data_IF_234405496590
#
_entry.id   IF_234405496590
#
_cell.length_a   1.000
_cell.length_b   1.000
_cell.length_c   1.000
_cell.angle_alpha   90.00
_cell.angle_beta   90.00
_cell.angle_gamma   90.00
#
_symmetry.space_group_name_H-M   'P 1'
#
loop_
_entity.id
_entity.type
_entity.pdbx_description
1 polymer ?
#
# COMPACT_ATOMS: atom_id res chain seq x y z
N UNK A 1 -58.33 -10.04 -38.75
CA UNK A 1 -57.22 -9.30 -38.52
C UNK A 1 -56.60 -10.33 -37.69
N UNK A 2 -55.83 -11.46 -38.05
CA UNK A 2 -55.37 -12.34 -37.83
C UNK A 2 -53.67 -11.64 -37.05
N UNK A 3 -53.89 -11.49 -35.66
CA UNK A 3 -52.14 -11.04 -35.02
C UNK A 3 -51.38 -11.70 -34.90
N UNK A 4 -50.26 -11.70 -36.12
CA UNK A 4 -49.16 -12.56 -35.85
C UNK A 4 -48.27 -12.69 -34.73
N UNK A 5 -48.24 -12.90 -33.67
CA UNK A 5 -47.07 -13.15 -32.32
C UNK A 5 -45.55 -13.59 -32.91
N UNK A 6 -44.46 -12.34 -32.84
CA UNK A 6 -43.67 -12.66 -33.46
C UNK A 6 -43.38 -13.59 -32.31
N UNK A 7 -43.04 -15.29 -32.33
CA UNK A 7 -42.34 -15.44 -31.36
C UNK A 7 -40.84 -15.09 -31.21
N UNK A 8 -40.26 -14.42 -30.08
CA UNK A 8 -38.58 -14.23 -30.07
C UNK A 8 -37.98 -15.63 -29.74
N UNK A 9 -37.72 -16.36 -30.42
CA UNK A 9 -36.60 -17.72 -30.47
C UNK A 9 -35.71 -17.00 -29.26
N UNK A 10 -35.60 -16.87 -28.10
CA UNK A 10 -34.56 -17.40 -27.06
C UNK A 10 -34.13 -18.40 -27.27
N UNK A 11 -32.44 -18.22 -27.70
CA UNK A 11 -31.54 -18.64 -28.35
C UNK A 11 -30.60 -19.37 -27.23
N UNK A 12 -31.27 -20.54 -26.39
CA UNK A 12 -30.71 -21.08 -25.08
C UNK A 12 -29.32 -21.15 -25.90
N UNK A 13 -28.22 -21.21 -25.09
CA UNK A 13 -27.08 -22.12 -25.47
C UNK A 13 -27.31 -23.54 -25.27
N UNK A 14 -26.37 -23.97 -26.84
CA UNK A 14 -26.11 -25.37 -26.30
C UNK A 14 -25.85 -26.14 -25.12
N UNK A 15 -26.79 -27.07 -24.66
CA UNK A 15 -26.36 -27.83 -23.70
C UNK A 15 -24.98 -27.64 -23.58
N UNK A 16 -23.70 -27.40 -22.60
CA UNK A 16 -22.62 -27.73 -22.75
C UNK A 16 -21.90 -26.55 -23.52
N UNK A 17 -22.03 -25.76 -23.72
CA UNK A 17 -21.21 -24.44 -24.03
C UNK A 17 -20.72 -23.91 -22.85
N UNK A 18 -19.36 -23.53 -22.85
CA UNK A 18 -18.57 -22.88 -21.29
C UNK A 18 -18.84 -21.59 -21.96
N UNK A 19 -20.12 -20.80 -21.71
CA UNK A 19 -20.72 -19.17 -21.23
C UNK A 19 -19.04 -18.22 -21.10
N UNK A 20 -19.39 -17.20 -21.57
CA UNK A 20 -18.35 -16.26 -21.08
C UNK A 20 -18.18 -15.68 -19.43
N UNK A 21 -19.80 -15.89 -19.21
CA UNK A 21 -20.29 -15.84 -17.69
C UNK A 21 -19.62 -16.68 -16.64
N UNK A 22 -19.11 -18.34 -17.34
CA UNK A 22 -18.50 -19.51 -16.31
C UNK A 22 -16.81 -18.94 -15.95
N UNK A 23 -16.24 -18.55 -16.76
CA UNK A 23 -14.84 -18.73 -16.94
C UNK A 23 -14.50 -16.80 -16.00
N UNK A 24 -15.52 -15.71 -16.11
CA UNK A 24 -15.31 -14.51 -15.80
C UNK A 24 -15.32 -14.91 -14.06
N UNK A 25 -15.26 -15.56 -13.82
CA UNK A 25 -15.29 -15.46 -12.13
C UNK A 25 -14.03 -16.28 -11.84
N UNK A 26 -13.86 -17.19 -12.57
CA UNK A 26 -12.29 -17.97 -12.26
C UNK A 26 -11.07 -16.94 -12.76
N UNK A 27 -10.96 -16.37 -13.32
CA UNK A 27 -10.05 -14.87 -14.15
C UNK A 27 -10.16 -13.78 -12.84
N UNK A 28 -11.71 -13.78 -12.57
CA UNK A 28 -11.76 -12.62 -11.36
C UNK A 28 -10.79 -13.14 -9.81
N UNK A 29 -11.23 -14.28 -9.58
CA UNK A 29 -11.19 -15.00 -8.44
C UNK A 29 -9.15 -14.85 -8.54
N UNK A 30 -8.33 -15.47 -9.09
CA UNK A 30 -7.25 -15.40 -9.34
C UNK A 30 -6.34 -14.36 -9.55
N UNK A 31 -6.95 -13.09 -10.22
CA UNK A 31 -6.57 -11.92 -10.15
C UNK A 31 -6.67 -11.62 -8.56
N UNK A 32 -7.41 -11.69 -7.81
CA UNK A 32 -7.95 -10.98 -6.50
C UNK A 32 -6.78 -11.35 -5.89
N UNK A 33 -6.55 -12.93 -5.39
CA UNK A 33 -5.89 -13.94 -5.44
C UNK A 33 -4.56 -13.20 -5.13
N UNK A 34 -4.04 -13.11 -6.54
CA UNK A 34 -2.29 -12.54 -6.74
C UNK A 34 -2.50 -11.70 -6.26
N UNK A 35 -3.27 -10.22 -5.91
CA UNK A 35 -2.77 -8.90 -5.51
C UNK A 35 -3.39 -9.04 -3.89
N UNK A 36 -3.96 -9.82 -3.60
CA UNK A 36 -4.06 -10.14 -2.00
C UNK A 36 -2.89 -10.50 -1.59
N UNK A 37 -1.77 -11.48 -2.33
CA UNK A 37 -0.65 -12.28 -1.92
C UNK A 37 0.23 -11.09 -2.06
N UNK A 38 0.13 -10.43 -3.03
CA UNK A 38 1.24 -9.54 -3.37
C UNK A 38 1.10 -8.18 -2.10
N UNK A 39 -0.14 -8.03 -1.44
CA UNK A 39 -0.07 -7.10 -0.06
C UNK A 39 0.62 -7.88 0.97
N UNK A 40 0.21 -8.96 0.98
CA UNK A 40 0.85 -9.72 2.17
C UNK A 40 2.07 -9.94 2.33
N UNK A 41 2.96 -9.55 1.14
CA UNK A 41 4.36 -10.23 0.89
C UNK A 41 4.99 -8.49 0.75
N UNK A 42 4.20 -7.25 1.03
CA UNK A 42 4.34 -6.12 1.14
C UNK A 42 4.19 -5.79 2.82
N UNK A 43 2.99 -6.44 3.23
CA UNK A 43 2.75 -6.55 4.94
C UNK A 43 3.90 -6.70 5.78
N UNK A 44 4.22 -8.16 5.22
CA UNK A 44 5.47 -8.86 5.41
C UNK A 44 6.55 -8.14 5.69
N UNK A 45 7.18 -7.37 4.48
CA UNK A 45 8.27 -6.53 4.58
C UNK A 45 8.53 -5.25 5.02
N UNK A 46 6.89 -4.73 5.35
CA UNK A 46 6.86 -3.34 6.49
C UNK A 46 6.71 -3.96 7.76
N UNK A 47 6.71 -5.16 7.86
CA UNK A 47 6.87 -5.83 9.67
C UNK A 47 5.24 -5.36 9.90
N UNK A 48 4.49 -4.99 9.18
CA UNK A 48 2.89 -4.88 9.43
C UNK A 48 2.11 -6.15 10.04
N UNK A 49 2.06 -6.54 11.28
CA UNK A 49 1.33 -7.98 11.84
C UNK A 49 -0.25 -7.89 11.07
N UNK A 50 -0.62 -6.94 11.33
CA UNK A 50 -2.66 -6.75 11.05
C UNK A 50 -2.78 -5.54 10.66
N UNK A 51 -3.64 -5.62 9.23
CA UNK A 51 -4.28 -4.75 8.55
C UNK A 51 -6.05 -4.89 9.51
N UNK A 52 -5.98 -3.75 9.69
CA UNK A 52 -7.19 -2.73 10.52
C UNK A 52 -8.14 -2.31 10.01
N UNK A 53 -9.23 -3.75 9.16
CA UNK A 53 -10.93 -3.50 8.63
C UNK A 53 -11.40 -2.28 9.23
N UNK A 54 -11.30 -1.28 8.42
CA UNK A 54 -12.54 -0.08 8.35
C UNK A 54 -13.52 -0.20 7.44
N UNK A 55 -14.38 1.34 7.98
CA UNK A 55 -15.36 1.40 6.52
C UNK A 55 -15.09 2.00 5.73
N UNK A 56 -15.61 2.76 5.16
CA UNK A 56 -15.40 3.58 3.96
C UNK A 56 -15.57 4.92 4.36
N UNK A 57 -14.55 6.21 3.98
CA UNK A 57 -14.97 7.18 4.20
C UNK A 57 -14.57 7.37 6.25
N UNK A 58 -14.06 6.73 6.64
CA UNK A 58 -13.51 6.50 7.98
C UNK A 58 -12.38 7.28 8.42
N UNK A 59 -11.89 8.24 9.30
CA UNK A 59 -10.67 8.80 9.19
C UNK A 59 -10.21 8.37 10.61
N UNK A 60 -8.95 7.92 10.65
CA UNK A 60 -8.17 7.53 11.33
C UNK A 60 -7.28 8.10 11.95
N UNK A 61 -7.24 9.00 13.24
CA UNK A 61 -6.97 10.15 14.12
C UNK A 61 -5.72 9.41 14.84
N UNK A 62 -4.50 10.16 14.46
CA UNK A 62 -3.61 10.05 15.03
C UNK A 62 -2.98 11.03 15.90
N UNK A 63 -2.85 10.23 17.24
CA UNK A 63 -2.34 11.40 18.18
C UNK A 63 -0.93 11.24 19.11
N UNK A 64 -0.69 12.60 19.17
CA UNK A 64 0.54 12.82 19.51
C UNK A 64 0.33 13.23 21.39
N UNK A 65 0.88 13.14 22.41
CA UNK A 65 0.99 13.22 23.30
C UNK A 65 2.27 14.11 23.74
N UNK A 66 1.82 15.25 24.59
CA UNK A 66 3.07 15.47 25.28
C UNK A 66 3.05 16.14 26.64
N UNK A 67 4.26 15.67 27.51
CA UNK A 67 3.96 15.52 28.75
C UNK A 67 4.76 17.21 29.04
N UNK A 68 4.27 18.10 29.88
CA UNK A 68 4.57 19.25 30.10
C UNK A 68 4.68 19.21 31.97
N UNK A 69 6.08 20.53 32.72
CA UNK A 69 6.15 20.28 33.86
C UNK A 69 6.21 19.04 34.43
N UNK A 70 7.28 18.12 34.04
CA UNK A 70 7.69 16.83 34.50
C UNK A 70 8.82 17.77 35.88
N UNK A 71 8.16 17.34 36.86
CA UNK A 71 9.09 17.84 37.93
C UNK A 71 10.04 16.87 38.19
N UNK A 72 11.39 16.97 38.21
CA UNK A 72 11.84 15.64 38.95
C UNK A 72 12.84 15.32 39.73
N UNK A 73 13.17 16.90 40.93
CA UNK A 73 13.23 17.06 42.09
C UNK A 73 12.54 18.24 43.00
N UNK A 74 12.15 17.85 43.69
CA UNK A 74 11.43 18.81 44.75
C UNK A 74 12.01 18.69 45.78
N UNK A 75 12.67 20.05 46.76
CA UNK A 75 13.09 20.32 48.02
C UNK A 75 12.16 19.24 49.31
N UNK A 76 12.43 19.10 50.28
CA UNK A 76 11.36 18.70 51.62
C UNK A 76 10.46 19.79 51.77
N UNK A 77 9.69 19.21 51.92
CA UNK A 77 7.96 20.37 52.30
C UNK A 77 7.47 21.39 50.96
N UNK A 78 8.59 20.78 50.05
CA UNK A 78 8.06 21.73 49.10
C UNK A 78 6.60 21.31 48.23
N UNK A 79 5.65 22.14 47.70
CA UNK A 79 4.58 21.56 46.82
C UNK A 79 4.91 21.06 44.81
N UNK A 80 5.29 19.93 44.91
CA UNK A 80 4.97 18.78 43.74
C UNK A 80 3.85 19.81 42.53
N UNK A 81 4.38 20.42 41.90
CA UNK A 81 3.54 20.77 40.54
C UNK A 81 3.60 19.80 39.76
N UNK A 82 2.32 19.80 39.47
CA UNK A 82 1.72 18.72 39.13
C UNK A 82 1.91 18.48 37.31
N UNK A 83 2.37 17.32 37.15
CA UNK A 83 2.55 17.17 35.87
C UNK A 83 0.85 16.93 34.49
N UNK A 84 1.40 17.51 33.99
CA UNK A 84 0.43 17.96 32.56
C UNK A 84 0.85 17.43 31.08
N UNK A 85 -0.10 16.68 30.91
CA UNK A 85 -0.34 15.51 29.90
C UNK A 85 -1.33 16.03 29.15
N UNK A 86 -1.02 16.65 27.64
CA UNK A 86 -2.01 16.59 26.51
C UNK A 86 -1.96 16.20 25.59
N UNK A 87 -2.78 15.29 24.75
CA UNK A 87 -3.52 15.14 23.70
C UNK A 87 -3.56 15.96 22.65
N UNK A 88 -2.94 16.18 21.45
CA UNK A 88 -3.60 16.78 20.60
C UNK A 88 -3.28 15.85 19.55
N UNK A 89 -4.35 16.09 18.00
CA UNK A 89 -4.25 15.36 17.30
C UNK A 89 -3.18 15.46 16.31
N UNK A 90 -2.53 14.68 15.42
CA UNK A 90 -0.82 14.80 15.00
C UNK A 90 -1.93 14.59 13.41
N UNK A 91 -1.86 13.82 12.90
CA UNK A 91 -2.56 13.48 11.72
C UNK A 91 -3.84 13.07 11.65
N UNK A 92 -4.60 12.97 10.51
CA UNK A 92 -5.72 12.25 10.19
C UNK A 92 -5.53 11.66 8.86
N UNK A 93 -6.06 10.49 8.63
CA UNK A 93 -5.85 9.66 7.38
C UNK A 93 -7.37 8.95 6.90
N UNK A 94 -7.71 9.39 5.75
CA UNK A 94 -8.90 9.35 5.62
C UNK A 94 -9.08 7.85 4.60
N UNK A 95 -9.80 7.03 4.69
CA UNK A 95 -9.94 5.87 3.75
C UNK A 95 -10.87 5.78 2.60
N UNK A 96 -10.35 6.23 1.27
CA UNK A 96 -11.33 6.59 0.29
C UNK A 96 -11.29 5.49 -0.47
N UNK A 97 -12.13 4.99 -1.07
CA UNK A 97 -12.03 3.75 -2.14
C UNK A 97 -11.36 4.05 -3.41
N UNK A 98 -10.37 3.17 -3.54
CA UNK A 98 -9.75 3.60 -5.11
C UNK A 98 -10.76 2.68 -6.24
N UNK A 99 -11.23 3.16 -6.95
CA UNK A 99 -11.97 2.85 -8.12
C UNK A 99 -11.08 3.27 -9.72
N UNK A 100 -11.28 1.80 -9.85
CA UNK A 100 -10.51 1.77 -11.39
C UNK A 100 -11.16 0.69 -12.16
N UNK A 101 -11.77 1.69 -13.41
CA UNK A 101 -12.45 0.83 -14.67
C UNK A 101 -11.56 0.90 -15.90
N UNK A 102 -11.65 -0.14 -16.42
CA UNK A 102 -11.03 -0.21 -17.78
C UNK A 102 -12.51 -0.79 -18.97
N UNK A 103 -12.17 -0.59 -20.13
CA UNK A 103 -13.64 -0.57 -21.00
C UNK A 103 -12.35 -1.24 -21.96
N UNK A 104 -12.85 -2.12 -22.42
CA UNK A 104 -12.32 -3.35 -23.65
C UNK A 104 -12.90 -3.54 -24.86
N UNK A 105 -12.65 -3.07 -26.42
CA UNK A 105 -14.20 -2.67 -27.00
C UNK A 105 -14.06 -4.40 -27.60
N UNK A 106 -15.55 -4.63 -28.42
CA UNK A 106 -15.69 -6.13 -29.54
C UNK A 106 -14.34 -6.51 -30.32
N UNK A 107 -13.98 -4.72 -30.99
CA UNK A 107 -12.75 -4.46 -31.77
C UNK A 107 -11.64 -4.92 -31.80
N UNK A 108 -11.39 -4.48 -30.52
CA UNK A 108 -10.13 -5.07 -29.65
C UNK A 108 -9.95 -6.78 -29.30
N UNK A 109 -11.10 -6.90 -29.28
CA UNK A 109 -11.04 -8.67 -28.70
C UNK A 109 -11.26 -9.14 -30.18
N UNK A 110 -11.32 -8.57 -31.15
CA UNK A 110 -11.56 -9.24 -32.44
C UNK A 110 -10.51 -9.34 -32.85
N UNK A 111 -9.29 -7.94 -32.90
CA UNK A 111 -8.13 -8.37 -33.47
C UNK A 111 -7.34 -9.26 -32.70
N UNK A 112 -6.81 -8.86 -31.07
CA UNK A 112 -5.98 -9.62 -30.80
C UNK A 112 -6.82 -10.76 -29.71
N UNK A 113 -8.45 -11.27 -29.75
CA UNK A 113 -8.07 -12.10 -28.81
C UNK A 113 -8.76 -11.96 -27.51
N UNK A 114 -9.88 -12.53 -26.83
CA UNK A 114 -10.23 -12.13 -25.83
C UNK A 114 -9.12 -11.98 -24.75
N UNK A 115 -8.42 -13.06 -24.58
CA UNK A 115 -7.05 -13.79 -23.52
C UNK A 115 -5.98 -12.47 -23.24
N UNK A 116 -6.04 -12.04 -25.01
CA UNK A 116 -5.02 -11.16 -24.54
C UNK A 116 -5.39 -9.42 -24.43
N UNK A 117 -6.51 -9.69 -24.98
CA UNK A 117 -7.75 -7.70 -24.99
C UNK A 117 -7.41 -7.74 -23.37
N UNK A 118 -7.86 -8.62 -22.54
CA UNK A 118 -8.43 -8.75 -21.36
C UNK A 118 -7.41 -8.78 -19.94
N UNK A 119 -7.16 -9.79 -20.51
CA UNK A 119 -5.76 -10.66 -19.30
C UNK A 119 -4.70 -10.00 -18.97
N UNK A 120 -4.19 -9.42 -20.39
CA UNK A 120 -2.79 -8.21 -20.63
C UNK A 120 -3.04 -7.31 -19.58
N UNK A 121 -4.40 -6.97 -20.02
CA UNK A 121 -4.99 -5.36 -19.72
C UNK A 121 -5.24 -5.68 -18.23
N UNK A 122 -5.72 -6.31 -17.72
CA UNK A 122 -5.54 -6.87 -15.96
C UNK A 122 -4.62 -6.50 -15.50
N UNK A 123 -3.63 -7.40 -15.89
CA UNK A 123 -2.09 -7.41 -15.31
C UNK A 123 -1.51 -5.83 -15.61
N UNK A 124 -1.98 -4.82 -16.33
CA UNK A 124 -1.61 -3.08 -16.12
C UNK A 124 -1.93 -2.73 -15.15
N UNK A 125 -3.67 -3.14 -14.76
CA UNK A 125 -4.21 -2.64 -13.65
C UNK A 125 -3.98 -3.01 -12.29
N UNK A 126 -3.36 -4.21 -12.37
CA UNK A 126 -2.97 -4.64 -10.64
C UNK A 126 -1.45 -4.14 -10.74
N UNK A 127 -0.48 -3.70 -11.51
CA UNK A 127 0.39 -2.83 -11.41
C UNK A 127 0.10 -0.85 -11.25
N UNK A 128 -0.69 -0.79 -11.49
CA UNK A 128 -1.63 0.29 -10.89
C UNK A 128 -2.36 0.51 -9.98
N UNK A 129 -2.71 -0.65 -9.47
CA UNK A 129 -3.49 -0.55 -7.51
C UNK A 129 -1.71 -0.51 -7.01
N UNK A 130 -0.79 -1.40 -7.27
CA UNK A 130 0.26 -1.81 -6.34
C UNK A 130 1.41 -0.27 -6.42
N UNK A 131 0.78 0.32 -7.71
CA UNK A 131 1.81 1.70 -7.55
C UNK A 131 1.50 2.50 -6.68
N UNK A 132 -0.54 2.40 -6.54
CA UNK A 132 -1.08 3.60 -5.73
C UNK A 132 -0.91 3.14 -4.39
N UNK A 133 -0.93 1.99 -4.20
CA UNK A 133 -0.75 1.62 -2.38
C UNK A 133 1.30 2.05 -2.39
N UNK A 134 1.78 2.29 -3.02
CA UNK A 134 3.19 2.75 -2.99
C UNK A 134 3.97 3.70 -2.79
N UNK A 135 2.24 4.73 -3.34
CA UNK A 135 2.41 6.28 -3.47
C UNK A 135 2.25 6.51 -2.33
N UNK A 136 0.98 6.19 -2.13
CA UNK A 136 0.11 6.71 -0.14
C UNK A 136 1.26 6.18 0.61
N UNK A 137 2.17 5.01 0.83
CA UNK A 137 3.30 4.88 1.73
C UNK A 137 4.38 5.80 1.67
N UNK A 138 4.81 6.32 0.38
CA UNK A 138 5.86 6.84 0.49
C UNK A 138 5.35 8.82 0.71
N UNK A 139 4.38 9.08 0.52
CA UNK A 139 3.80 10.34 0.68
C UNK A 139 3.69 10.88 2.11
N UNK A 140 2.93 9.56 2.90
CA UNK A 140 3.27 9.26 4.54
C UNK A 140 4.59 9.64 5.09
N UNK A 141 5.09 8.73 4.35
CA UNK A 141 6.61 8.46 4.77
C UNK A 141 7.34 9.87 4.71
N UNK A 142 7.16 10.48 3.39
CA UNK A 142 7.91 12.00 3.62
C UNK A 142 7.23 12.94 4.32
N UNK A 143 6.15 13.04 4.78
CA UNK A 143 5.78 13.85 5.99
C UNK A 143 6.30 13.72 7.26
N UNK A 144 7.19 12.85 7.76
CA UNK A 144 8.54 12.73 8.78
C UNK A 144 9.11 13.72 8.89
N UNK A 145 9.21 14.32 10.44
CA UNK A 145 9.77 15.46 11.21
C UNK A 145 11.27 15.19 11.40
N UNK A 146 11.80 13.97 11.86
CA UNK A 146 12.76 13.78 12.18
C UNK A 146 14.23 13.88 10.90
N UNK A 147 14.95 14.36 11.24
CA UNK A 147 16.02 15.03 10.17
C UNK A 147 17.13 14.54 10.63
N UNK A 148 18.37 13.85 9.91
CA UNK A 148 19.84 13.76 9.99
C UNK A 148 20.61 13.97 8.78
N UNK A 149 22.24 13.72 8.47
CA UNK A 149 22.62 14.54 7.83
C UNK A 149 24.38 13.52 7.82
N UNK A 150 25.02 13.41 6.24
CA UNK A 150 26.39 13.26 6.59
C UNK A 150 26.57 12.98 5.07
N UNK A 151 28.42 12.88 4.84
CA UNK A 151 28.53 13.51 3.70
C UNK A 151 28.77 11.91 2.60
N UNK A 152 28.25 10.80 2.92
CA UNK A 152 27.73 9.41 2.53
C UNK A 152 26.87 8.59 2.77
N UNK A 153 26.14 7.62 2.10
CA UNK A 153 24.89 6.58 2.46
C UNK A 153 25.33 6.40 3.58
N UNK A 154 26.26 5.54 3.84
CA UNK A 154 26.24 4.69 5.31
C UNK A 154 26.73 5.76 6.29
N UNK A 155 27.20 7.22 6.22
CA UNK A 155 27.17 7.80 7.60
C UNK A 155 25.87 8.17 7.22
N UNK A 156 24.96 8.62 6.39
CA UNK A 156 23.41 9.29 6.53
C UNK A 156 22.67 8.14 7.32
N UNK A 157 22.92 6.68 6.98
CA UNK A 157 21.78 5.49 7.13
C UNK A 157 22.31 5.16 8.88
N UNK A 158 23.71 5.27 9.14
CA UNK A 158 24.14 5.16 10.92
C UNK A 158 23.80 6.06 11.92
N UNK A 159 23.62 7.83 11.29
CA UNK A 159 23.19 8.91 11.79
C UNK A 159 21.30 8.15 11.93
N UNK A 160 20.61 8.38 10.62
CA UNK A 160 19.18 7.83 11.12
C UNK A 160 19.44 6.51 11.97
N UNK A 161 19.78 5.25 11.93
CA UNK A 161 19.80 4.18 12.78
C UNK A 161 20.18 5.12 14.43
N UNK A 162 20.92 6.05 14.60
CA UNK A 162 21.33 6.27 15.79
C UNK A 162 19.59 7.11 16.48
N UNK A 163 19.41 8.20 15.43
CA UNK A 163 18.22 8.51 15.54
C UNK A 163 17.03 8.03 16.08
N UNK A 164 17.21 6.66 15.60
CA UNK A 164 15.76 5.83 15.52
C UNK A 164 16.27 5.57 16.87
N UNK A 165 16.88 4.64 17.51
CA UNK A 165 17.43 4.32 18.83
C UNK A 165 17.43 5.13 19.94
N UNK A 166 17.44 6.62 19.51
CA UNK A 166 17.48 8.03 20.52
C UNK A 166 15.80 7.94 20.78
N UNK A 167 15.61 8.08 19.66
CA UNK A 167 13.82 8.00 19.84
C UNK A 167 12.92 6.76 20.32
N UNK A 168 13.58 5.81 19.98
CA UNK A 168 12.65 4.56 21.16
C UNK A 168 13.72 4.09 22.29
N UNK A 169 14.35 4.78 22.64
CA UNK A 169 15.09 4.30 23.96
C UNK A 169 14.62 3.11 24.59
N UNK A 170 13.67 3.33 25.04
CA UNK A 170 13.21 1.71 26.20
C UNK A 170 12.68 0.68 25.14
N UNK A 171 12.43 0.58 23.51
CA UNK A 171 11.83 0.07 22.91
C UNK A 171 12.63 -0.83 22.24
N UNK A 172 12.68 -2.26 21.94
CA UNK A 172 13.43 -3.11 20.58
C UNK A 172 12.29 -2.61 19.31
N UNK A 173 13.39 -1.88 18.52
CA UNK A 173 12.83 -1.50 17.52
C UNK A 173 13.10 -1.96 16.34
N UNK A 174 12.88 -2.21 15.08
CA UNK A 174 13.73 -2.75 14.37
C UNK A 174 13.66 -2.40 13.06
N UNK A 175 15.01 -1.71 12.84
CA UNK A 175 15.33 -0.51 11.76
C UNK A 175 14.23 -0.65 10.32
N UNK A 176 13.97 -0.21 9.77
CA UNK A 176 13.68 -0.15 8.26
C UNK A 176 13.88 0.88 7.40
N UNK A 177 14.75 0.67 6.04
CA UNK A 177 15.13 1.81 5.78
C UNK A 177 14.73 2.05 4.03
N UNK A 178 14.35 3.54 3.44
CA UNK A 178 14.05 3.41 1.83
C UNK A 178 14.63 4.14 1.57
N UNK A 179 15.56 3.69 0.66
CA UNK A 179 16.87 4.19 -0.23
C UNK A 179 16.43 4.81 -1.88
N UNK A 180 16.63 5.91 -2.10
CA UNK A 180 16.50 5.92 -3.70
C UNK A 180 17.42 4.70 -4.23
N UNK A 181 17.10 4.12 -5.52
CA UNK A 181 17.92 3.71 -6.49
C UNK A 181 19.44 4.20 -6.84
N UNK A 182 19.19 5.26 -7.47
CA UNK A 182 20.37 6.22 -7.67
C UNK A 182 21.18 6.23 -6.66
N UNK A 183 21.33 6.27 -5.63
CA UNK A 183 22.49 6.24 -3.92
C UNK A 183 22.19 5.26 -3.98
N UNK A 184 21.91 4.05 -3.62
CA UNK A 184 22.27 2.38 -4.64
C UNK A 184 23.09 1.91 -5.19
N UNK A 185 22.71 2.60 -6.33
CA UNK A 185 23.89 2.41 -7.72
C UNK A 185 25.21 2.89 -7.61
N UNK A 186 24.76 4.53 -6.59
CA UNK A 186 26.18 5.35 -6.53
C UNK A 186 27.36 4.35 -5.51
N UNK A 187 26.57 3.73 -4.07
CA UNK A 187 27.30 2.78 -3.33
C UNK A 187 27.27 1.72 -3.96
N UNK A 188 26.99 0.84 -5.19
CA UNK A 188 27.14 -0.26 -5.45
C UNK A 188 28.74 -0.20 -6.37
N UNK A 189 29.04 0.94 -6.80
CA UNK A 189 29.81 1.65 -7.30
C UNK A 189 31.55 0.80 -6.55
N UNK A 190 31.73 0.81 -5.55
CA UNK A 190 32.33 0.44 -3.74
C UNK A 190 32.28 -0.64 -3.44
N UNK A 191 31.05 -1.17 -3.47
CA UNK A 191 30.62 -2.68 -2.69
C UNK A 191 29.58 -3.99 -3.30
N UNK A 192 29.99 -4.82 -3.24
CA UNK A 192 28.42 -5.85 -3.62
C UNK A 192 27.76 -6.23 -2.17
N UNK A 193 26.72 -6.61 -3.19
CA UNK A 193 24.88 -6.25 -2.41
C UNK A 193 24.50 -7.20 -3.51
N UNK A 194 24.17 -8.02 -2.38
CA UNK A 194 22.66 -8.86 -3.21
C UNK A 194 21.44 -8.26 -2.85
N UNK A 195 20.36 -8.58 -4.14
CA UNK A 195 19.25 -7.80 -3.54
C UNK A 195 18.57 -8.51 -3.96
N UNK A 196 17.11 -8.39 -3.25
CA UNK A 196 15.88 -9.36 -3.41
C UNK A 196 14.52 -8.37 -3.54
N UNK A 197 13.32 -9.02 -4.42
CA UNK A 197 12.44 -8.60 -4.74
C UNK A 197 11.19 -9.27 -4.14
N UNK A 198 10.32 -8.41 -3.80
CA UNK A 198 9.12 -8.08 -2.81
C UNK A 198 7.68 -6.99 -3.16
N UNK A 199 6.27 -7.80 -3.68
CA UNK A 199 5.72 -6.29 -4.35
C UNK A 199 6.09 -5.27 -5.45
N UNK A 200 7.21 -5.68 -6.07
CA UNK A 200 7.81 -5.18 -7.00
C UNK A 200 8.59 -3.99 -6.67
N UNK A 201 8.97 -3.89 -5.07
CA UNK A 201 10.55 -4.05 -4.68
C UNK A 201 11.52 -4.47 -4.43
N UNK A 202 12.66 -3.78 -4.80
CA UNK A 202 13.92 -4.47 -4.35
C UNK A 202 14.45 -3.86 -3.13
N UNK A 203 14.91 -4.79 -2.24
CA UNK A 203 15.15 -4.90 -1.23
C UNK A 203 16.54 -5.34 -0.19
N UNK A 204 17.09 -5.03 0.24
CA UNK A 204 18.68 -5.76 0.76
C UNK A 204 18.33 -5.70 2.72
N UNK A 205 18.04 -7.31 2.59
CA UNK A 205 18.26 -8.03 4.17
C UNK A 205 19.91 -7.09 5.02
N UNK A 206 19.82 -6.99 5.73
CA UNK A 206 20.22 -6.65 7.15
C UNK A 206 21.56 -5.39 6.60
N UNK A 207 21.22 -4.43 5.60
CA UNK A 207 21.73 -3.51 5.14
C UNK A 207 22.64 -3.20 6.20
N UNK A 208 24.21 -3.00 6.12
CA UNK A 208 25.24 -2.70 6.48
C UNK A 208 25.12 -3.01 8.31
N UNK A 209 24.23 -4.30 8.41
CA UNK A 209 24.35 -5.08 9.59
C UNK A 209 23.21 -3.99 10.47
N UNK A 210 22.48 -2.87 9.86
CA UNK A 210 21.51 -2.00 10.39
C UNK A 210 19.85 -2.26 10.58
N UNK A 211 19.38 -2.65 9.59
CA UNK A 211 18.63 -3.44 9.45
C UNK A 211 17.65 -3.41 7.97
N UNK A 212 16.93 -3.46 7.57
CA UNK A 212 16.08 -3.32 6.19
C UNK A 212 15.84 -2.77 5.70
N UNK A 213 16.71 -2.81 3.90
CA UNK A 213 16.49 -1.27 3.44
C UNK A 213 15.48 -1.47 2.01
N UNK A 214 14.84 -0.93 1.75
CA UNK A 214 13.61 -0.82 0.42
C UNK A 214 14.62 0.09 -0.11
N UNK A 215 14.72 -0.34 -2.11
CA UNK A 215 14.83 0.74 -2.63
C UNK A 215 13.73 1.07 -3.50
N UNK A 216 13.43 2.03 -3.73
CA UNK A 216 12.77 2.55 -4.68
C UNK A 216 12.91 4.04 -5.53
N UNK A 217 12.54 4.22 -6.48
CA UNK A 217 12.90 5.69 -7.37
C UNK A 217 11.34 6.44 -6.72
N UNK A 218 10.43 6.38 -5.83
CA UNK A 218 9.86 7.13 -4.91
C UNK A 218 10.24 7.86 -4.07
N UNK A 219 11.06 7.63 -3.63
CA UNK A 219 12.11 8.82 -2.63
C UNK A 219 12.91 9.30 -3.61
N UNK A 220 13.21 10.48 -2.75
CA UNK A 220 14.15 11.36 -3.26
C UNK A 220 15.33 10.68 -3.11
N UNK A 221 16.07 11.33 -4.53
CA UNK A 221 17.80 11.21 -4.63
C UNK A 221 18.31 11.83 -2.91
N UNK A 222 19.32 11.00 -2.79
CA UNK A 222 20.29 11.81 -1.47
C UNK A 222 19.05 12.39 -0.44
N UNK A 223 18.14 11.91 -0.21
CA UNK A 223 17.41 11.84 1.11
C UNK A 223 16.64 10.49 1.32
N UNK A 224 17.32 9.27 1.71
CA UNK A 224 16.76 7.98 2.28
C UNK A 224 15.88 8.48 3.65
N UNK A 225 14.95 7.58 3.78
CA UNK A 225 14.08 8.00 4.44
C UNK A 225 14.49 6.47 5.62
N UNK A 226 14.14 6.60 7.08
CA UNK A 226 14.52 5.64 8.29
C UNK A 226 12.93 6.01 8.91
N UNK A 227 12.60 4.91 9.76
CA UNK A 227 11.42 4.47 10.33
C UNK A 227 11.53 3.00 10.95
N UNK A 228 10.97 2.88 12.16
CA UNK A 228 10.71 1.79 13.10
C UNK A 228 9.96 0.82 11.88
N UNK A 229 10.08 -0.33 11.81
CA UNK A 229 8.62 -1.07 11.35
C UNK A 229 7.34 -1.34 12.17
N UNK A 230 7.79 -1.41 13.38
CA UNK A 230 6.62 -1.36 14.41
C UNK A 230 5.70 0.03 14.26
N UNK A 231 6.63 1.29 13.95
CA UNK A 231 5.99 2.38 13.97
C UNK A 231 4.87 2.47 12.48
N UNK A 232 5.21 1.27 11.36
CA UNK A 232 4.33 1.12 10.06
C UNK A 232 2.91 -0.07 10.75
N UNK A 233 1.72 1.28 10.47
CA UNK A 233 0.43 0.28 10.32
C UNK A 233 -0.12 -0.12 8.74
N UNK A 234 -1.08 -0.47 8.64
CA UNK A 234 -2.04 -0.69 7.48
C UNK A 234 -3.71 -1.18 8.05
N UNK A 235 -3.66 -0.75 7.48
CA UNK A 235 -5.88 -0.32 7.37
C UNK A 235 -6.21 -0.44 6.08
N UNK A 236 -7.82 -0.98 5.77
CA UNK A 236 -8.21 -1.47 4.98
C UNK A 236 -9.95 -1.73 5.00
N UNK A 237 -10.35 -0.96 3.55
CA UNK A 237 -11.86 -1.45 3.70
C UNK A 237 -11.91 -2.57 3.00
N UNK A 238 -12.79 -3.43 3.93
CA UNK A 238 -13.34 -5.08 3.40
C UNK A 238 -14.25 -5.20 2.02
N UNK A 239 -13.87 -5.68 1.00
CA UNK A 239 -14.80 -5.36 -0.43
C UNK A 239 -16.13 -6.57 -0.08
N UNK A 240 -16.61 -6.40 1.08
CA UNK A 240 -17.81 -7.09 1.30
C UNK A 240 -18.89 -6.79 1.79
N UNK A 241 -20.08 -7.23 1.65
CA UNK A 241 -21.59 -6.74 1.80
C UNK A 241 -21.82 -5.92 1.02
N UNK A 242 -22.90 -5.53 1.15
CA UNK A 242 -23.81 -4.88 -0.03
C UNK A 242 -23.13 -4.18 -1.29
N UNK A 243 -22.10 -3.50 -1.08
CA UNK A 243 -21.35 -2.84 -2.15
C UNK A 243 -20.64 -4.07 -3.11
N UNK A 244 -19.88 -5.33 -2.45
CA UNK A 244 -20.13 -6.96 -3.32
C UNK A 244 -20.81 -7.23 -3.99
N UNK A 245 -22.23 -7.25 -3.33
CA UNK A 245 -23.18 -7.71 -3.56
C UNK A 245 -23.71 -6.81 -4.99
N UNK A 246 -23.89 -5.71 -4.94
CA UNK A 246 -24.69 -4.40 -5.76
C UNK A 246 -23.91 -4.47 -7.08
N UNK A 247 -22.28 -4.89 -6.75
CA UNK A 247 -21.70 -4.56 -8.10
C UNK A 247 -21.05 -5.94 -8.58
N UNK A 248 -21.69 -6.70 -7.96
CA UNK A 248 -20.96 -8.63 -7.98
C UNK A 248 -19.42 -8.51 -7.84
N UNK A 249 -19.22 -8.02 -6.87
CA UNK A 249 -17.31 -7.71 -6.75
C UNK A 249 -17.19 -9.76 -6.66
N UNK A 250 -15.81 -10.17 -7.38
CA UNK A 250 -15.48 -11.13 -6.88
C UNK A 250 -14.28 -10.55 -5.47
N UNK A 251 -14.04 -11.12 -4.31
CA UNK A 251 -13.05 -10.74 -3.86
C UNK A 251 -12.39 -12.30 -3.06
N UNK A 252 -11.51 -12.27 -2.73
CA UNK A 252 -10.27 -13.24 -1.77
C UNK A 252 -11.11 -13.43 -0.49
N UNK A 253 -11.15 -13.92 -0.14
CA UNK A 253 -10.85 -14.34 1.81
C UNK A 253 -11.07 -13.15 2.61
N UNK A 254 -9.66 -12.77 2.58
CA UNK A 254 -9.35 -11.20 2.95
C UNK A 254 -10.15 -9.98 3.23
N UNK A 255 -10.97 -9.97 0.96
CA UNK A 255 -11.69 -8.90 0.59
C UNK A 255 -11.16 -7.54 1.18
N UNK A 256 -9.34 -7.63 0.49
CA UNK A 256 -8.36 -6.44 0.13
C UNK A 256 -9.20 -5.63 -0.97
N UNK A 257 -9.65 -6.26 -1.91
CA UNK A 257 -9.19 -5.83 -3.67
C UNK A 257 -10.71 -6.74 -4.17
N UNK A 258 -11.81 -6.04 -4.30
CA UNK A 258 -12.73 -6.84 -4.88
C UNK A 258 -12.85 -6.04 -6.31
N UNK A 259 -12.97 -7.47 -7.60
CA UNK A 259 -13.31 -6.98 -9.38
C UNK A 259 -14.31 -7.65 -9.48
N UNK A 260 -15.01 -6.86 -10.74
CA UNK A 260 -15.63 -7.17 -11.79
C UNK A 260 -15.53 -7.39 -13.07
N UNK A 261 -16.14 -8.26 -13.97
CA UNK A 261 -16.30 -8.35 -15.52
C UNK A 261 -17.64 -7.73 -15.83
N UNK A 262 -18.01 -7.17 -16.26
CA UNK A 262 -19.42 -6.82 -17.24
C UNK A 262 -19.63 -6.47 -18.47
N UNK A 263 -20.29 -7.22 -19.46
CA UNK A 263 -20.73 -6.76 -20.49
C UNK A 263 -21.72 -5.53 -20.82
N UNK A 264 -21.55 -4.76 -21.54
CA UNK A 264 -22.16 -3.64 -22.13
C UNK A 264 -22.94 -3.84 -23.35
N UNK A 265 -23.77 -4.36 -23.39
CA UNK A 265 -24.38 -5.08 -24.70
C UNK A 265 -24.62 -3.20 -25.69
N UNK A 266 -24.85 -2.61 -24.99
CA UNK A 266 -25.28 -1.20 -26.02
C UNK A 266 -23.77 -0.34 -26.44
N UNK A 267 -22.94 -1.02 -26.40
CA UNK A 267 -21.67 -0.25 -26.41
C UNK A 267 -20.57 -1.12 -27.53
N UNK A 268 -21.51 -2.65 -27.18
CA UNK A 268 -20.42 -3.79 -27.30
C UNK A 268 -19.10 -3.66 -26.79
N UNK A 269 -18.76 -3.62 -25.35
CA UNK A 269 -17.85 -3.46 -24.31
C UNK A 269 -17.95 -4.71 -23.34
N UNK A 270 -16.62 -4.96 -23.09
CA UNK A 270 -16.16 -5.39 -21.66
C UNK A 270 -15.75 -4.75 -21.00
N UNK A 271 -16.61 -4.28 -19.33
CA UNK A 271 -15.68 -3.36 -18.68
C UNK A 271 -15.65 -4.51 -17.47
N UNK A 272 -14.01 -3.94 -17.01
CA UNK A 272 -13.51 -4.40 -15.69
C UNK A 272 -13.74 -3.33 -14.74
N UNK A 273 -14.36 -3.41 -13.63
CA UNK A 273 -14.18 -2.99 -12.54
C UNK A 273 -13.41 -3.37 -11.57
N UNK A 274 -12.10 -2.84 -10.69
CA UNK A 274 -11.34 -2.78 -9.59
C UNK A 274 -11.49 -2.03 -8.48
N UNK A 275 -12.17 -2.95 -7.19
CA UNK A 275 -11.55 -1.93 -5.81
C UNK A 275 -11.02 -1.64 -4.82
N UNK A 276 -10.38 -1.10 -4.36
CA UNK A 276 -9.69 -1.54 -3.49
C UNK A 276 -9.47 -0.19 -2.25
N UNK A 277 -9.14 -0.07 -0.88
CA UNK A 277 -8.51 0.59 -0.02
C UNK A 277 -7.57 -0.41 0.38
N UNK A 278 -6.15 0.05 0.82
CA UNK A 278 -5.24 -0.53 1.22
C UNK A 278 -4.18 1.06 1.32
N UNK A 279 -4.25 1.11 3.21
CA UNK A 279 -3.06 2.22 3.19
C UNK A 279 -2.53 1.43 4.38
N UNK A 280 -1.03 2.06 4.28
CA UNK A 280 -0.09 1.69 5.10
C UNK A 280 0.64 3.38 5.59
N UNK A 281 0.63 3.52 6.72
CA UNK A 281 1.14 5.06 7.07
C UNK A 281 1.73 4.74 8.37
N UNK A 282 3.08 5.77 8.68
CA UNK A 282 3.27 5.29 10.21
C UNK A 282 2.25 6.07 11.50
N UNK A 283 2.22 5.34 12.07
CA UNK A 283 1.63 5.83 13.60
C UNK A 283 2.08 6.99 14.02
N UNK A 284 3.48 7.24 13.97
CA UNK A 284 3.82 8.67 14.61
C UNK A 284 5.05 9.07 13.69
N UNK A 285 4.69 10.42 13.10
CA UNK A 285 5.57 10.82 12.19
C UNK A 285 6.67 11.38 12.83
N UNK A 286 6.84 12.13 14.02
CA UNK A 286 8.34 12.39 14.88
C UNK A 286 9.16 10.83 14.38
N UNK A 287 8.42 9.73 14.41
CA UNK A 287 9.41 8.19 14.38
C UNK A 287 10.04 8.12 12.96
N UNK A 288 9.53 9.36 11.81
CA UNK A 288 10.37 9.21 10.96
C UNK A 288 10.85 9.91 10.53
N UNK A 289 12.34 9.36 9.92
CA UNK A 289 13.36 10.39 9.92
C UNK A 289 13.56 10.50 8.40
N UNK A 290 13.99 11.44 8.05
CA UNK A 290 14.77 11.88 6.60
C UNK A 290 16.24 11.92 6.34
N UNK A 291 16.84 11.27 5.95
CA UNK A 291 18.38 11.61 5.62
C UNK A 291 18.25 13.07 4.88
N UNK A 292 19.54 13.43 4.56
CA UNK A 292 20.07 14.26 3.62
C UNK A 292 21.80 13.73 3.22
N UNK A 293 22.26 13.29 1.87
CA UNK A 293 23.72 12.99 1.85
C UNK A 293 24.11 14.60 1.13
N UNK A 294 24.93 14.98 2.17
CA UNK A 294 25.19 16.41 1.64
C UNK A 294 26.50 15.97 0.65
N UNK A 295 26.65 16.17 -0.65
CA UNK A 295 27.45 15.80 -2.06
C UNK A 295 28.65 16.87 -1.37
N UNK A 296 29.34 16.29 -2.31
CA UNK A 296 31.00 17.03 -2.19
C UNK A 296 31.28 17.82 -2.87
#
# INVERSE_FOLDING_TARGET
>A
MKKKFFDLQLFAAETGASLSTDLEPAISVDFTSRISQNIRELRDLLGVTNLIPMSAETDIKVYKWTVENLAAQVGEGEVITPTKVKRALDQKITLDLDKYRRVTTAEAIQKVGRTIAVNESDDQLIKKVQKAVKTSLYTMLKAGTGSASGASLQIVLANLWAKLQEYYEDEDVTPIFFINQQDVADYLGTAQITMQTAFGFTYIENFLGLGTAIVSPQVTAKQPIATAKENIRGAYVPMSGDVARTFNLTADETGLIGMTHSTATSTATVDTLIMSCVKFFPEFADGVFKGTIAGE
#
